data_IF_208197525208
#
_entry.id   IF_208197525208
#
_cell.length_a   1.000
_cell.length_b   1.000
_cell.length_c   1.000
_cell.angle_alpha   90.00
_cell.angle_beta   90.00
_cell.angle_gamma   90.00
#
_symmetry.space_group_name_H-M   'P 1'
#
loop_
_entity.id
_entity.type
_entity.pdbx_description
1 polymer ?
#
# COMPACT_ATOMS: atom_id res chain seq x y z
N UNK A 1 -8.84 -9.90 -2.45
CA UNK A 1 -7.34 -10.89 -1.71
C UNK A 1 -7.55 -11.30 -0.26
N UNK A 2 -7.94 -10.84 0.51
CA UNK A 2 -7.92 -11.09 2.35
C UNK A 2 -8.40 -12.83 2.23
N UNK A 3 -9.57 -13.21 2.03
CA UNK A 3 -9.80 -14.33 1.25
C UNK A 3 -9.43 -15.09 0.78
N UNK A 4 -8.72 -14.76 -0.26
CA UNK A 4 -7.87 -15.65 -0.97
C UNK A 4 -6.75 -15.90 -0.53
N UNK A 5 -6.08 -15.49 0.30
CA UNK A 5 -5.25 -15.17 0.60
C UNK A 5 -4.97 -15.83 2.45
N UNK A 6 -5.84 -15.99 3.38
CA UNK A 6 -6.21 -16.44 4.42
C UNK A 6 -7.38 -16.78 4.51
N UNK A 7 -8.17 -17.59 3.97
CA UNK A 7 -9.23 -18.25 3.92
C UNK A 7 -9.16 -20.00 4.50
N UNK A 8 -8.09 -20.34 4.55
CA UNK A 8 -7.21 -21.10 4.83
C UNK A 8 -7.49 -21.77 6.49
N UNK A 9 -7.93 -20.62 7.21
CA UNK A 9 -8.27 -20.66 8.88
C UNK A 9 -9.63 -20.46 8.73
N UNK A 10 -10.05 -20.29 7.75
CA UNK A 10 -12.18 -20.52 8.02
C UNK A 10 -12.66 -18.77 8.05
N UNK A 11 -13.54 -19.24 8.40
CA UNK A 11 -14.12 -17.77 7.83
C UNK A 11 -13.16 -16.47 8.40
N UNK A 12 -13.11 -15.68 7.55
CA UNK A 12 -12.86 -13.86 8.03
C UNK A 12 -13.58 -13.88 9.52
N UNK A 13 -13.49 -13.97 10.25
CA UNK A 13 -14.14 -13.30 11.61
C UNK A 13 -13.55 -11.88 12.31
N UNK A 14 -14.20 -10.77 11.07
CA UNK A 14 -13.45 -9.66 10.93
C UNK A 14 -13.85 -8.66 10.02
N UNK A 15 -14.44 -7.38 10.71
CA UNK A 15 -14.98 -6.62 10.25
C UNK A 15 -14.05 -4.97 9.76
N UNK A 16 -13.74 -4.83 8.99
CA UNK A 16 -12.73 -3.35 8.73
C UNK A 16 -13.64 -2.25 8.29
N UNK A 17 -13.22 -1.33 8.87
CA UNK A 17 -13.90 0.10 8.28
C UNK A 17 -12.58 0.82 7.84
N UNK A 18 -12.44 1.37 6.61
CA UNK A 18 -11.93 2.42 6.27
C UNK A 18 -12.50 3.83 6.31
N UNK A 19 -11.43 4.82 7.07
CA UNK A 19 -11.73 6.37 7.12
C UNK A 19 -10.62 6.72 6.29
N UNK A 20 -11.10 8.04 5.30
CA UNK A 20 -9.77 8.69 4.71
C UNK A 20 -10.22 10.02 5.52
N UNK A 21 -9.26 10.23 5.99
CA UNK A 21 -9.29 12.09 6.88
C UNK A 21 -8.79 12.52 5.89
N UNK A 22 -9.41 13.66 6.25
CA UNK A 22 -9.24 14.95 5.79
C UNK A 22 -9.57 14.93 3.88
N UNK A 23 -10.85 14.38 4.13
CA UNK A 23 -11.28 14.28 2.46
C UNK A 23 -12.06 14.99 2.12
N UNK A 24 -11.81 16.29 1.39
CA UNK A 24 -13.07 17.34 0.97
C UNK A 24 -13.57 16.87 -0.71
N UNK A 25 -13.05 15.87 -0.95
CA UNK A 25 -14.13 15.48 -2.38
C UNK A 25 -14.75 14.01 -2.17
N UNK A 26 -15.38 13.57 -3.47
CA UNK A 26 -15.26 12.11 -3.22
C UNK A 26 -14.10 11.76 -3.99
N UNK A 27 -14.54 10.41 -3.11
CA UNK A 27 -12.89 9.29 -3.15
C UNK A 27 -14.04 8.83 -4.62
N UNK A 28 -13.48 8.51 -5.84
CA UNK A 28 -14.05 8.03 -7.12
C UNK A 28 -12.37 6.62 -7.39
N UNK A 29 -13.01 5.69 -8.16
CA UNK A 29 -12.06 4.37 -7.95
C UNK A 29 -11.20 3.75 -7.48
N UNK A 30 -10.82 2.92 -8.05
CA UNK A 30 -10.19 1.73 -7.13
C UNK A 30 -8.67 1.71 -7.24
N UNK A 31 -8.41 3.30 -7.46
CA UNK A 31 -6.51 3.45 -7.38
C UNK A 31 -5.60 3.15 -5.83
N UNK A 32 -7.13 3.37 -5.23
CA UNK A 32 -6.52 3.51 -3.50
C UNK A 32 -6.59 2.16 -3.22
N UNK A 33 -7.12 0.85 -3.90
CA UNK A 33 -6.85 -0.30 -3.22
C UNK A 33 -5.67 -1.00 -2.41
N UNK A 34 -4.84 -0.87 -3.33
CA UNK A 34 -3.45 -1.03 -2.88
C UNK A 34 -3.10 -0.53 -1.46
N UNK A 35 -3.08 0.78 -1.35
CA UNK A 35 -2.76 1.18 -0.16
C UNK A 35 -4.05 0.66 0.80
N UNK A 36 -5.18 0.93 0.64
CA UNK A 36 -5.91 0.29 2.18
C UNK A 36 -5.99 -1.22 2.23
N UNK A 37 -5.84 -1.89 1.56
CA UNK A 37 -5.04 -3.41 1.64
C UNK A 37 -3.71 -3.28 2.83
N UNK A 38 -2.38 -2.18 2.37
CA UNK A 38 -1.45 -1.92 3.22
C UNK A 38 -1.57 -1.93 4.71
N UNK A 39 -3.05 -1.06 4.76
CA UNK A 39 -3.17 -0.11 5.82
C UNK A 39 -4.06 -0.89 6.31
N UNK A 40 -4.91 -1.99 5.88
CA UNK A 40 -5.61 -2.92 6.23
C UNK A 40 -4.77 -4.20 7.13
N UNK A 41 -3.89 -4.51 6.47
CA UNK A 41 -2.82 -5.54 6.84
C UNK A 41 -1.83 -4.96 8.01
N UNK A 42 -1.60 -3.44 7.91
CA UNK A 42 -1.10 -3.06 8.93
C UNK A 42 -2.00 -2.88 10.39
N UNK A 43 -3.09 -2.69 10.24
CA UNK A 43 -4.21 -2.54 11.23
C UNK A 43 -4.08 -3.76 11.37
N UNK A 44 -4.25 -5.28 11.16
CA UNK A 44 -4.18 -6.45 11.68
C UNK A 44 -2.86 -7.09 12.26
N UNK A 45 -2.29 -6.58 11.86
CA UNK A 45 -0.46 -7.31 12.16
C UNK A 45 0.12 -6.75 13.49
N UNK A 46 -0.87 -5.04 13.74
CA UNK A 46 -0.20 -4.22 14.68
C UNK A 46 1.48 -4.09 13.91
N UNK A 47 1.91 -3.84 13.05
CA UNK A 47 3.35 -3.57 12.04
C UNK A 47 2.73 -2.06 11.57
N UNK A 48 3.77 -0.93 11.83
CA UNK A 48 3.76 0.03 11.23
C UNK A 48 3.99 0.30 9.54
N UNK A 49 3.80 0.82 9.12
CA UNK A 49 3.87 1.55 7.54
C UNK A 49 5.15 2.59 7.50
N UNK A 50 5.99 2.60 6.56
CA UNK A 50 6.59 3.54 6.34
C UNK A 50 5.65 4.74 5.72
N UNK A 51 5.92 6.16 6.62
CA UNK A 51 5.42 7.25 6.12
C UNK A 51 5.71 7.78 5.20
N UNK A 52 7.08 8.03 4.42
CA UNK A 52 7.91 8.94 3.31
C UNK A 52 7.19 8.16 2.61
N UNK A 53 6.46 7.19 1.96
CA UNK A 53 6.34 6.23 0.71
C UNK A 53 4.82 7.00 0.47
N UNK A 54 4.27 7.32 -0.29
CA UNK A 54 3.06 7.31 -1.26
C UNK A 54 2.92 6.22 -1.77
N UNK A 55 1.76 5.46 -2.05
CA UNK A 55 0.84 4.36 -2.83
C UNK A 55 -0.42 4.85 -3.52
N UNK A 56 -0.30 4.07 -5.15
CA UNK A 56 -1.36 4.15 -5.87
C UNK A 56 -1.34 2.41 -6.60
N UNK A 57 -2.29 2.29 -6.41
CA UNK A 57 -2.54 0.83 -7.34
C UNK A 57 -3.75 0.40 -6.99
N UNK A 58 -4.73 -0.44 -8.43
CA UNK A 58 -5.55 -1.11 -8.03
C UNK A 58 -5.34 -2.80 -7.81
N UNK A 59 -5.64 -3.47 -6.92
CA UNK A 59 -5.14 -4.83 -6.61
C UNK A 59 -6.08 -5.64 -7.12
N UNK A 60 -6.02 -6.69 -8.17
CA UNK A 60 -7.10 -8.29 -8.03
C UNK A 60 -7.03 -8.98 -6.98
N UNK A 61 -8.06 -9.95 -6.86
CA UNK A 61 -8.63 -11.05 -6.00
C UNK A 61 -7.38 -11.62 -5.66
N UNK A 62 -6.18 -11.91 -6.74
CA UNK A 62 -5.31 -12.98 -6.99
C UNK A 62 -3.52 -12.10 -6.28
N UNK A 63 -3.76 -10.63 -6.26
CA UNK A 63 -3.04 -10.11 -5.52
C UNK A 63 -1.56 -9.31 -6.39
N UNK A 64 -2.47 -9.14 -7.88
CA UNK A 64 -1.55 -8.62 -8.88
C UNK A 64 -1.91 -7.14 -8.89
N UNK A 65 -1.25 -6.38 -8.85
CA UNK A 65 -1.33 -4.33 -9.08
C UNK A 65 -1.76 -4.20 -10.29
N UNK A 66 -2.67 -3.86 -10.63
CA UNK A 66 -3.35 -3.16 -12.11
C UNK A 66 -3.07 -1.81 -12.08
N UNK A 67 -2.90 -1.80 -13.23
CA UNK A 67 -2.61 -0.22 -13.35
C UNK A 67 -3.78 0.91 -13.61
N UNK A 68 -3.42 2.12 -13.02
CA UNK A 68 -4.71 3.20 -12.56
C UNK A 68 -4.55 4.22 -13.64
N UNK A 69 -5.26 4.90 -13.70
CA UNK A 69 -5.15 6.77 -13.90
C UNK A 69 -4.96 7.38 -13.41
N UNK A 70 -4.47 8.47 -14.00
CA UNK A 70 -3.26 10.01 -14.00
C UNK A 70 -2.04 9.51 -13.11
N UNK A 71 -1.55 8.80 -12.84
CA UNK A 71 -0.24 8.52 -12.31
C UNK A 71 1.20 9.64 -12.34
N UNK A 72 0.76 10.02 -13.46
CA UNK A 72 1.81 11.29 -13.21
C UNK A 72 1.35 12.34 -12.51
N UNK A 73 -0.09 12.91 -12.65
CA UNK A 73 -0.33 14.03 -11.07
C UNK A 73 -0.21 13.41 -10.32
N UNK A 74 -0.77 11.95 -9.84
CA UNK A 74 -0.35 11.55 -8.28
C UNK A 74 1.51 11.54 -7.96
N UNK A 75 2.40 11.38 -8.91
CA UNK A 75 3.68 11.39 -8.30
C UNK A 75 4.18 13.17 -8.39
N UNK A 76 3.84 13.71 -9.33
CA UNK A 76 4.38 14.92 -9.14
C UNK A 76 3.54 15.74 -8.34
N UNK A 77 2.29 15.47 -7.74
CA UNK A 77 1.89 15.98 -6.87
C UNK A 77 2.53 15.78 -5.42
N UNK A 78 2.35 14.64 -5.15
CA UNK A 78 3.32 13.94 -3.91
C UNK A 78 4.55 14.58 -3.74
N UNK A 79 5.65 14.59 -5.18
CA UNK A 79 6.26 14.94 -5.29
C UNK A 79 6.64 16.80 -4.86
N UNK A 80 5.93 17.42 -5.18
CA UNK A 80 5.62 19.14 -4.76
C UNK A 80 5.55 19.30 -3.21
N UNK A 81 4.71 18.33 -2.49
CA UNK A 81 4.37 18.45 -0.90
C UNK A 81 5.48 18.05 -0.24
N UNK A 82 6.69 17.46 -0.96
CA UNK A 82 7.85 16.57 -0.37
C UNK A 82 9.10 17.49 -0.24
N UNK A 83 8.65 18.38 -1.92
CA UNK A 83 9.88 19.43 -1.79
C UNK A 83 9.37 20.53 -1.28
N UNK A 84 8.18 20.88 -0.66
CA UNK A 84 7.83 22.21 -0.04
C UNK A 84 7.94 21.88 1.45
N UNK A 85 7.70 20.47 2.01
CA UNK A 85 8.43 19.84 3.52
C UNK A 85 10.18 19.60 3.63
N UNK A 86 10.39 19.66 2.64
CA UNK A 86 11.94 19.48 2.31
C UNK A 86 12.04 17.77 2.33
N UNK A 87 12.74 17.36 1.10
CA UNK A 87 13.46 16.58 0.52
C UNK A 87 14.10 15.46 1.51
N UNK A 88 14.07 14.48 2.20
CA UNK A 88 15.07 13.55 3.17
C UNK A 88 15.64 12.70 2.45
N UNK A 89 15.81 12.27 0.89
CA UNK A 89 16.34 11.44 0.28
C UNK A 89 15.79 10.23 -0.07
N UNK A 90 14.48 9.82 1.34
CA UNK A 90 14.10 8.16 1.32
C UNK A 90 12.56 8.55 0.87
N UNK A 91 11.83 9.75 0.51
CA UNK A 91 10.63 9.72 0.30
C UNK A 91 10.26 9.18 -1.35
N UNK A 92 9.34 8.69 -1.76
CA UNK A 92 8.63 8.34 -2.98
C UNK A 92 7.50 7.59 -3.30
N UNK A 93 7.22 6.94 -4.18
CA UNK A 93 5.94 7.04 -4.50
C UNK A 93 5.75 5.36 -5.29
N UNK A 94 5.21 4.11 -4.61
CA UNK A 94 4.78 3.00 -5.32
C UNK A 94 3.97 3.38 -5.98
N UNK A 95 3.93 2.38 -7.21
CA UNK A 95 3.08 2.79 -8.65
C UNK A 95 3.24 1.76 -9.21
N UNK A 96 1.66 1.02 -9.85
CA UNK A 96 1.72 -0.25 -10.51
C UNK A 96 2.89 0.12 -11.79
N UNK A 97 4.24 -0.88 -11.97
CA UNK A 97 4.64 -1.50 -13.17
C UNK A 97 3.93 -1.23 -14.45
N UNK A 98 2.94 -1.90 -14.47
CA UNK A 98 1.86 -1.66 -16.08
C UNK A 98 1.91 -0.19 -16.33
N UNK A 99 2.07 0.82 -15.52
CA UNK A 99 1.88 2.17 -15.64
C UNK A 99 3.41 2.87 -16.23
N UNK A 100 4.37 2.15 -16.03
CA UNK A 100 5.80 2.61 -16.59
C UNK A 100 5.64 2.82 -17.89
N UNK A 101 5.44 2.21 -19.05
CA UNK A 101 5.27 2.72 -20.40
C UNK A 101 4.96 3.61 -20.84
N UNK A 102 4.18 4.22 -20.50
CA UNK A 102 3.57 5.45 -20.26
C UNK A 102 3.71 6.43 -19.34
N UNK A 103 4.74 6.65 -18.70
CA UNK A 103 4.69 7.79 -17.65
C UNK A 103 5.40 8.53 -18.32
N UNK A 104 5.14 9.44 -18.02
CA UNK A 104 5.80 10.71 -18.35
C UNK A 104 5.58 12.02 -16.99
N UNK A 105 6.72 12.06 -16.94
CA UNK A 105 7.12 13.10 -15.71
C UNK A 105 7.63 14.34 -16.31
N UNK A 106 7.28 15.65 -15.34
CA UNK A 106 7.74 16.62 -15.14
C UNK A 106 9.52 16.95 -15.16
N UNK A 107 10.12 17.30 -15.74
CA UNK A 107 12.08 17.02 -15.42
C UNK A 107 12.53 17.23 -14.25
N UNK A 108 12.20 18.27 -13.53
CA UNK A 108 12.39 18.36 -11.96
C UNK A 108 12.30 16.94 -11.21
N UNK A 109 11.15 16.24 -11.64
CA UNK A 109 10.99 14.83 -10.87
C UNK A 109 11.59 13.98 -11.52
N UNK A 110 11.87 14.21 -12.95
CA UNK A 110 12.93 13.33 -13.33
C UNK A 110 14.72 13.55 -12.66
N UNK A 111 14.84 14.46 -12.66
CA UNK A 111 16.25 15.01 -12.09
C UNK A 111 15.96 14.60 -10.80
N UNK A 112 15.47 14.53 -9.68
CA UNK A 112 15.51 14.16 -8.43
C UNK A 112 15.73 12.88 -8.72
N UNK A 113 15.39 12.35 -8.83
CA UNK A 113 14.87 10.64 -9.39
C UNK A 113 16.50 9.93 -9.65
N UNK A 114 16.54 10.70 -10.90
CA UNK A 114 18.08 10.82 -10.88
C UNK A 114 18.96 11.02 -10.20
N UNK A 115 18.98 12.02 -9.23
CA UNK A 115 20.00 12.34 -8.06
C UNK A 115 20.19 11.64 -7.03
N UNK A 116 18.70 10.56 -7.05
CA UNK A 116 18.27 9.70 -5.97
C UNK A 116 18.12 10.16 -4.58
N UNK A 117 17.42 11.90 -5.05
CA UNK A 117 16.67 12.44 -3.72
C UNK A 117 15.25 11.99 -3.41
N UNK A 118 14.74 11.60 -4.30
CA UNK A 118 12.81 11.01 -4.74
C UNK A 118 12.91 9.75 -5.55
N UNK A 119 12.10 9.01 -5.24
CA UNK A 119 12.39 7.77 -5.52
C UNK A 119 10.87 7.05 -6.00
N UNK A 120 10.77 6.32 -6.84
CA UNK A 120 9.55 5.40 -7.44
C UNK A 120 10.08 3.84 -7.94
N UNK A 121 9.35 3.67 -6.98
CA UNK A 121 8.89 1.98 -6.95
C UNK A 121 7.79 1.21 -8.02
N UNK A 122 8.14 0.85 -8.54
CA UNK A 122 7.45 0.12 -9.52
C UNK A 122 6.89 -1.12 -9.34
N UNK A 123 6.07 -1.82 -9.09
CA UNK A 123 5.42 -3.07 -8.02
C UNK A 123 4.42 -3.74 -9.57
N UNK A 124 4.40 -4.98 -9.31
CA UNK A 124 3.57 -5.79 -10.40
C UNK A 124 2.87 -7.15 -9.14
N UNK A 125 2.81 -7.03 -7.89
CA UNK A 125 2.56 -7.94 -6.96
C UNK A 125 2.48 -7.35 -5.60
N UNK A 126 1.37 -7.89 -5.14
CA UNK A 126 0.92 -6.79 -3.47
C UNK A 126 2.28 -7.54 -2.73
N UNK A 127 2.63 -8.47 -2.73
CA UNK A 127 3.93 -8.75 -2.01
C UNK A 127 5.09 -7.51 -2.17
N UNK A 128 5.31 -6.88 -3.26
CA UNK A 128 6.91 -6.40 -3.40
C UNK A 128 6.40 -4.78 -2.70
N UNK A 129 5.01 -4.30 -2.38
CA UNK A 129 4.55 -3.43 -1.75
C UNK A 129 5.02 -3.76 -0.13
N UNK A 130 4.26 -4.79 0.00
CA UNK A 130 4.56 -5.12 1.62
C UNK A 130 5.72 -5.45 2.27
N UNK A 131 6.82 -5.82 1.37
CA UNK A 131 8.48 -5.37 1.56
C UNK A 131 8.48 -3.89 1.45
N UNK A 132 8.43 -3.21 0.48
CA UNK A 132 8.59 -1.81 0.67
C UNK A 132 7.86 -1.20 1.62
N UNK A 133 6.79 -1.42 2.23
CA UNK A 133 5.93 -0.31 2.86
C UNK A 133 5.87 -0.94 4.57
N UNK A 134 6.47 -2.33 4.98
CA UNK A 134 6.71 -2.90 5.93
C UNK A 134 8.52 -3.23 6.78
N UNK A 135 9.21 -2.63 5.21
CA UNK A 135 10.30 -2.70 5.10
C UNK A 135 10.89 -4.20 6.01
N UNK A 136 10.01 -5.19 5.64
CA UNK A 136 9.96 -6.69 6.29
C UNK A 136 10.18 -7.80 4.85
N UNK A 137 10.29 -8.52 4.99
CA UNK A 137 10.00 -9.92 4.32
C UNK A 137 8.24 -10.11 4.20
N UNK A 138 8.21 -10.64 3.11
CA UNK A 138 6.32 -10.26 2.42
C UNK A 138 5.81 -11.62 3.53
N UNK A 139 5.96 -12.66 3.58
CA UNK A 139 6.22 -13.98 4.22
C UNK A 139 5.67 -13.68 5.63
N UNK A 140 6.64 -13.02 6.36
CA UNK A 140 7.19 -12.55 7.90
C UNK A 140 5.79 -11.89 8.07
N UNK A 141 5.16 -10.73 6.88
CA UNK A 141 3.90 -9.77 7.80
C UNK A 141 2.96 -10.43 7.48
N UNK A 142 2.94 -11.71 6.25
CA UNK A 142 1.71 -12.46 6.48
C UNK A 142 1.49 -13.34 7.63
N UNK A 143 2.77 -14.07 8.21
CA UNK A 143 2.42 -14.82 9.27
C UNK A 143 2.03 -14.11 10.21
N UNK A 144 2.18 -12.85 10.32
CA UNK A 144 1.71 -12.26 11.71
C UNK A 144 -0.02 -11.82 11.58
N UNK A 145 -0.08 -11.32 10.27
CA UNK A 145 -1.61 -11.16 9.71
C UNK A 145 -2.34 -12.62 10.45
N UNK A 146 -1.63 -13.68 9.86
CA UNK A 146 -2.21 -15.03 10.40
C UNK A 146 -2.25 -14.88 12.12
N UNK A 147 -1.26 -14.80 12.62
CA UNK A 147 -1.35 -15.38 13.86
C UNK A 147 -2.28 -14.19 14.48
N UNK A 148 -2.50 -12.75 14.44
CA UNK A 148 -3.41 -11.97 14.75
C UNK A 148 -5.22 -12.50 14.18
N UNK A 149 -5.32 -13.13 13.25
CA UNK A 149 -6.94 -13.52 12.54
C UNK A 149 -6.68 -14.83 13.62
N UNK A 150 -6.27 -15.53 13.50
CA UNK A 150 -5.98 -16.91 14.54
C UNK A 150 -6.68 -16.33 15.93
N UNK A 151 -6.16 -16.02 16.43
CA UNK A 151 -5.89 -14.51 17.79
C UNK A 151 -7.52 -14.09 18.33
N UNK A 152 -7.86 -13.29 16.91
CA UNK A 152 -9.06 -13.12 16.57
C UNK A 152 -10.65 -14.11 16.67
N UNK A 153 -10.82 -14.97 16.07
CA UNK A 153 -11.31 -16.36 16.18
C UNK A 153 -11.05 -17.19 17.38
N UNK A 154 -10.15 -17.17 17.80
CA UNK A 154 -10.32 -17.83 19.08
C UNK A 154 -10.74 -16.64 20.49
N UNK A 155 -11.01 -15.39 20.30
CA UNK A 155 -11.77 -14.93 21.06
C UNK A 155 -13.22 -14.93 20.88
N UNK A 156 -13.92 -14.76 19.17
CA UNK A 156 -15.06 -14.64 18.83
C UNK A 156 -15.53 -16.09 19.47
N UNK A 157 -15.00 -16.81 19.68
CA UNK A 157 -15.31 -18.76 19.88
C UNK A 157 -15.60 -18.94 21.38
N UNK A 158 -14.81 -17.65 22.14
CA UNK A 158 -14.87 -17.82 23.95
C UNK A 158 -13.68 -18.90 24.34
N UNK A 159 -12.72 -19.00 23.54
CA UNK A 159 -11.60 -19.78 23.66
C UNK A 159 -10.24 -19.40 24.60
N UNK A 160 -10.29 -17.84 24.63
CA UNK A 160 -9.34 -17.54 25.26
C UNK A 160 -10.42 -16.46 26.76
N UNK A 161 -9.97 -16.34 27.45
CA UNK A 161 -10.85 -15.88 28.83
C UNK A 161 -9.75 -14.60 29.44
#
# INVERSE_FOLDING_TARGET
>A
YLRGTYAQLGALSATVSLVFEQSYGSLEGDSAGLAELLAVLSAISGLPLRQDLAVTGAVDQTGRVLAVGRVAEKVEGFFRVCQTLGLTGTQGVVLPKANLPHLTLRREVVEAVEEGVFHLFAVEEVDEAVELLFGRRAYWVHEKVREALEHFQKLENGEEK
#
